data_IF_704288951397
#
_entry.id   IF_704288951397
#
_cell.length_a   1.000
_cell.length_b   1.000
_cell.length_c   1.000
_cell.angle_alpha   90.00
_cell.angle_beta   90.00
_cell.angle_gamma   90.00
#
_symmetry.space_group_name_H-M   'P 1'
#
loop_
_entity.id
_entity.type
_entity.pdbx_description
1 polymer ?
#
# COMPACT_ATOMS: atom_id res chain seq x y z
N UNK A 1 -39.44 -6.08 -11.02
CA UNK A 1 -39.80 -7.38 -10.34
C UNK A 1 -39.65 -8.19 -11.91
N UNK A 2 -38.39 -8.89 -11.94
CA UNK A 2 -37.67 -9.55 -11.01
C UNK A 2 -36.85 -10.80 -12.02
N UNK A 3 -35.25 -10.54 -11.42
CA UNK A 3 -34.63 -11.54 -11.23
C UNK A 3 -34.49 -12.00 -13.08
N UNK A 4 -33.11 -12.56 -13.22
CA UNK A 4 -32.44 -13.77 -13.52
C UNK A 4 -31.13 -13.95 -13.39
N UNK A 5 -30.97 -15.12 -12.54
CA UNK A 5 -29.74 -15.14 -11.79
C UNK A 5 -28.97 -16.02 -12.85
N UNK A 6 -28.33 -14.71 -13.14
CA UNK A 6 -26.22 -16.32 -13.18
C UNK A 6 -25.76 -16.67 -12.82
N UNK A 7 -25.72 -18.23 -12.56
CA UNK A 7 -25.59 -19.00 -12.13
C UNK A 7 -23.57 -19.27 -11.85
N UNK A 8 -23.11 -19.17 -10.72
CA UNK A 8 -22.14 -19.54 -10.40
C UNK A 8 -21.84 -20.89 -11.30
N UNK A 9 -21.05 -21.30 -11.82
CA UNK A 9 -20.71 -22.09 -12.18
C UNK A 9 -19.26 -23.31 -11.33
N UNK A 10 -19.47 -24.43 -10.68
CA UNK A 10 -18.34 -24.80 -9.83
C UNK A 10 -17.03 -25.23 -10.67
N UNK A 11 -15.75 -25.55 -10.13
CA UNK A 11 -14.84 -26.52 -10.35
C UNK A 11 -14.99 -28.02 -10.46
N UNK A 12 -15.03 -28.36 -11.69
CA UNK A 12 -14.74 -29.63 -11.73
C UNK A 12 -13.69 -30.67 -12.18
N UNK A 13 -12.90 -31.02 -11.67
CA UNK A 13 -11.82 -32.21 -12.07
C UNK A 13 -12.57 -32.87 -13.15
N UNK A 14 -12.04 -33.07 -14.20
CA UNK A 14 -12.04 -34.46 -15.04
C UNK A 14 -10.88 -34.91 -15.31
N UNK A 15 -10.78 -36.37 -14.91
CA UNK A 15 -9.22 -37.21 -14.89
C UNK A 15 -9.93 -38.05 -16.03
N UNK A 16 -8.79 -37.47 -17.13
CA UNK A 16 -7.98 -39.25 -17.48
C UNK A 16 -7.24 -38.52 -19.37
N UNK A 17 -6.34 -39.38 -19.25
CA UNK A 17 -5.29 -39.91 -20.41
C UNK A 17 -5.50 -39.10 -21.71
N UNK A 18 -4.74 -38.95 -22.30
CA UNK A 18 -3.53 -39.59 -23.48
C UNK A 18 -3.72 -39.22 -24.87
N UNK A 19 -3.17 -38.71 -25.12
CA UNK A 19 -2.54 -37.71 -26.89
C UNK A 19 -1.56 -36.53 -26.44
N UNK A 20 -0.38 -36.96 -27.44
CA UNK A 20 0.95 -36.08 -27.21
C UNK A 20 0.79 -34.83 -28.35
N UNK A 21 0.37 -34.12 -28.36
CA UNK A 21 0.72 -32.82 -29.11
C UNK A 21 0.92 -31.78 -28.48
N UNK A 22 2.27 -30.98 -28.83
CA UNK A 22 2.78 -30.00 -28.48
C UNK A 22 1.84 -29.19 -28.59
N UNK A 23 1.32 -28.72 -27.44
CA UNK A 23 0.35 -27.29 -26.91
C UNK A 23 1.49 -26.47 -26.19
N UNK A 24 1.64 -25.32 -27.27
CA UNK A 24 2.73 -24.29 -26.56
C UNK A 24 1.81 -23.67 -25.53
N UNK A 25 2.01 -24.04 -24.26
CA UNK A 25 1.29 -23.56 -23.68
C UNK A 25 1.19 -21.80 -23.29
N UNK A 26 0.43 -21.17 -24.15
CA UNK A 26 0.18 -19.68 -23.91
C UNK A 26 0.73 -19.27 -22.84
N UNK A 27 1.81 -18.41 -22.28
CA UNK A 27 2.20 -17.21 -21.36
C UNK A 27 0.77 -17.31 -21.12
N UNK A 28 0.74 -17.28 -19.47
CA UNK A 28 -0.68 -17.32 -18.02
C UNK A 28 -0.65 -15.41 -18.36
N UNK A 29 -1.61 -14.56 -19.22
CA UNK A 29 -1.70 -13.44 -19.25
C UNK A 29 -0.65 -12.70 -17.98
N UNK A 30 0.55 -12.42 -18.17
CA UNK A 30 1.07 -11.11 -17.21
C UNK A 30 0.05 -9.81 -17.14
N UNK A 31 -0.51 -9.67 -16.00
CA UNK A 31 -1.46 -8.55 -16.02
C UNK A 31 -0.76 -7.28 -15.46
N UNK A 32 -1.03 -6.34 -16.44
CA UNK A 32 0.06 -5.62 -16.86
C UNK A 32 -0.87 -4.94 -15.84
N UNK A 33 0.06 -3.81 -14.94
CA UNK A 33 -0.27 -2.97 -13.76
C UNK A 33 -0.70 -1.92 -14.36
N UNK A 34 -0.47 -1.19 -15.50
CA UNK A 34 -0.77 0.16 -16.22
C UNK A 34 -2.12 0.05 -16.78
N UNK A 35 -2.41 -0.50 -17.24
CA UNK A 35 -4.00 -1.24 -17.24
C UNK A 35 -5.03 -1.06 -15.53
N UNK A 36 -4.64 -0.65 -14.89
CA UNK A 36 -5.59 -0.36 -13.79
C UNK A 36 -5.11 0.96 -13.03
N UNK A 37 -4.47 1.32 -13.54
CA UNK A 37 -4.42 2.79 -13.38
C UNK A 37 -4.32 3.95 -14.28
N UNK A 38 -5.03 5.03 -14.19
CA UNK A 38 -5.66 6.25 -14.52
C UNK A 38 -4.43 7.13 -15.02
N UNK A 39 -4.51 7.36 -16.36
CA UNK A 39 -3.68 8.20 -17.10
C UNK A 39 -3.32 9.65 -15.99
N UNK A 40 -2.65 10.41 -16.08
CA UNK A 40 -2.24 11.34 -15.51
C UNK A 40 -3.11 12.58 -16.43
N UNK A 41 -3.67 12.97 -16.48
CA UNK A 41 -3.90 14.38 -17.48
C UNK A 41 -2.55 15.51 -17.51
N UNK A 42 -2.16 16.28 -18.45
CA UNK A 42 -1.44 17.05 -18.79
C UNK A 42 -1.28 18.27 -17.52
N UNK A 43 -0.53 18.85 -17.15
CA UNK A 43 -0.19 19.72 -15.95
C UNK A 43 0.61 20.80 -16.05
N UNK A 44 -0.08 22.27 -16.40
CA UNK A 44 0.82 23.05 -17.09
C UNK A 44 1.84 23.82 -15.83
N UNK A 45 0.98 23.89 -14.42
CA UNK A 45 2.13 24.16 -13.15
C UNK A 45 3.27 22.87 -13.04
N UNK A 46 2.82 21.75 -13.22
CA UNK A 46 4.33 20.26 -13.52
C UNK A 46 4.75 20.38 -14.65
N UNK A 47 4.41 21.59 -15.74
CA UNK A 47 4.88 21.70 -17.08
C UNK A 47 4.88 20.24 -17.94
N UNK A 48 3.98 19.32 -17.73
CA UNK A 48 3.54 18.33 -18.46
C UNK A 48 2.92 18.51 -19.77
N UNK A 49 2.66 18.47 -20.67
CA UNK A 49 2.55 18.72 -22.31
C UNK A 49 1.73 17.84 -22.18
N UNK A 50 1.98 15.95 -22.49
CA UNK A 50 1.03 15.08 -22.29
C UNK A 50 0.87 14.22 -21.22
N UNK A 51 -0.37 13.54 -21.64
CA UNK A 51 -0.96 12.58 -20.73
C UNK A 51 0.06 12.22 -20.34
N UNK A 52 0.16 11.39 -19.45
CA UNK A 52 1.17 10.18 -18.34
C UNK A 52 0.92 8.79 -17.94
N UNK A 53 1.05 7.67 -18.19
CA UNK A 53 0.82 6.57 -17.27
C UNK A 53 1.65 6.65 -16.39
N UNK A 54 1.46 6.72 -15.06
CA UNK A 54 1.97 7.05 -13.53
C UNK A 54 2.74 5.54 -13.48
N UNK A 55 4.09 5.71 -12.46
CA UNK A 55 4.65 4.63 -12.46
C UNK A 55 4.14 4.46 -10.92
N UNK A 56 4.04 3.33 -10.37
CA UNK A 56 3.54 2.25 -8.90
C UNK A 56 5.07 1.90 -8.54
N UNK A 57 4.81 2.27 -7.31
CA UNK A 57 6.28 1.21 -6.42
C UNK A 57 5.90 0.09 -6.16
N UNK A 58 4.92 -0.24 -6.93
CA UNK A 58 4.73 -1.86 -6.07
C UNK A 58 4.42 -2.59 -7.82
N UNK A 59 5.08 -4.19 -7.50
CA UNK A 59 5.27 -4.69 -8.88
C UNK A 59 4.18 -5.53 -8.66
N UNK A 60 3.46 -6.16 -9.97
CA UNK A 60 2.64 -6.65 -10.10
C UNK A 60 2.02 -7.67 -9.91
N UNK A 61 2.49 -8.41 -8.71
CA UNK A 61 2.39 -9.36 -8.09
C UNK A 61 1.82 -8.77 -6.21
N UNK A 62 2.60 -7.73 -5.88
CA UNK A 62 2.36 -6.94 -4.90
C UNK A 62 0.70 -6.37 -5.34
N UNK A 63 0.93 -5.43 -6.60
CA UNK A 63 -0.42 -5.00 -6.76
C UNK A 63 -1.63 -6.19 -6.65
N UNK A 64 -1.89 -7.12 -7.45
CA UNK A 64 -2.58 -8.13 -7.38
C UNK A 64 -2.99 -8.39 -5.87
N UNK A 65 -1.96 -9.03 -4.96
CA UNK A 65 -2.36 -8.96 -3.68
C UNK A 65 -2.92 -8.41 -3.13
N UNK A 66 -2.39 -6.71 -2.91
CA UNK A 66 -3.54 -5.69 -2.29
C UNK A 66 -4.65 -5.42 -2.95
N UNK A 67 -5.09 -5.88 -4.05
CA UNK A 67 -6.04 -5.36 -4.89
C UNK A 67 -7.12 -6.38 -4.33
N UNK A 68 -6.82 -8.01 -4.07
CA UNK A 68 -7.45 -8.83 -3.19
C UNK A 68 -7.85 -8.56 -1.54
N UNK A 69 -7.19 -7.74 -0.95
CA UNK A 69 -7.39 -7.78 0.35
C UNK A 69 -8.44 -5.96 0.55
N UNK A 70 -8.69 -5.32 -0.80
CA UNK A 70 -9.48 -4.15 -1.26
C UNK A 70 -10.66 -4.41 -0.97
N UNK A 71 -12.04 -3.22 -0.02
CA UNK A 71 -13.19 -4.04 0.11
C UNK A 71 -13.69 -4.57 -1.15
N UNK A 72 -14.51 -5.33 -1.68
CA UNK A 72 -14.88 -5.81 -2.76
C UNK A 72 -15.51 -4.91 -3.89
N UNK A 73 -16.34 -3.69 -2.76
CA UNK A 73 -16.67 -1.77 -3.82
C UNK A 73 -15.45 -1.84 -4.68
N UNK A 74 -14.47 -1.64 -3.92
CA UNK A 74 -13.53 -0.82 -4.94
C UNK A 74 -12.05 -1.95 -5.23
N UNK A 75 -12.78 -3.34 -5.12
CA UNK A 75 -11.92 -4.15 -6.15
C UNK A 75 -12.15 -3.54 -7.61
N UNK A 76 -11.26 -4.43 -8.76
CA UNK A 76 -10.84 -3.95 -10.04
C UNK A 76 -11.18 -2.37 -10.53
N UNK A 77 -11.32 -1.90 -9.90
CA UNK A 77 -11.05 0.15 -10.14
C UNK A 77 -10.13 -0.01 -10.52
N UNK A 78 -9.97 1.31 -11.33
CA UNK A 78 -8.80 1.83 -11.52
C UNK A 78 -8.25 2.92 -10.45
N UNK A 79 -6.76 3.22 -10.40
CA UNK A 79 -6.15 3.77 -9.01
C UNK A 79 -6.25 5.26 -10.31
N UNK A 80 -6.65 5.94 -9.30
CA UNK A 80 -5.75 7.54 -9.92
C UNK A 80 -5.12 7.61 -8.75
N UNK A 81 -3.82 8.82 -9.51
CA UNK A 81 -2.99 9.06 -8.85
C UNK A 81 -3.05 10.62 -8.35
N UNK A 82 -3.42 10.65 -6.90
CA UNK A 82 -3.72 12.27 -6.52
C UNK A 82 -2.44 13.00 -5.97
N UNK A 83 -1.30 12.19 -5.90
CA UNK A 83 0.19 13.13 -5.37
C UNK A 83 1.06 12.07 -5.35
N UNK A 84 2.50 12.55 -6.14
CA UNK A 84 3.60 11.73 -6.29
C UNK A 84 5.09 12.56 -5.69
N UNK A 85 5.70 12.30 -4.87
CA UNK A 85 6.90 13.19 -4.71
C UNK A 85 7.44 13.38 -6.05
N UNK A 86 8.04 12.25 -6.91
CA UNK A 86 8.41 12.55 -7.98
C UNK A 86 7.90 13.72 -8.59
N UNK A 87 6.75 13.97 -8.74
CA UNK A 87 6.20 15.17 -9.71
C UNK A 87 5.59 16.36 -8.98
N UNK A 88 5.10 16.17 -7.70
CA UNK A 88 4.80 17.19 -6.99
C UNK A 88 6.00 18.15 -6.07
N UNK A 89 7.27 17.61 -5.64
CA UNK A 89 7.69 17.13 -4.54
C UNK A 89 7.46 17.17 -3.12
N UNK A 90 8.32 17.15 -2.44
CA UNK A 90 7.81 17.24 -0.67
C UNK A 90 6.84 18.33 -0.75
N UNK A 91 6.45 18.72 -1.25
CA UNK A 91 5.16 19.38 -0.88
C UNK A 91 3.86 19.45 -0.48
N UNK A 92 3.90 19.92 1.50
CA UNK A 92 2.35 19.78 1.89
C UNK A 92 1.49 20.34 1.32
N UNK A 93 1.90 21.00 0.55
CA UNK A 93 0.30 22.13 0.27
C UNK A 93 0.26 21.41 -1.07
N UNK A 94 1.01 21.11 -1.99
CA UNK A 94 0.68 19.99 -3.10
C UNK A 94 0.12 19.26 -2.54
N UNK A 95 0.43 18.00 -1.65
CA UNK A 95 -0.56 16.86 -1.32
C UNK A 95 -1.87 17.27 -0.77
N UNK A 96 -2.13 18.49 0.07
CA UNK A 96 -3.53 18.67 0.33
C UNK A 96 -3.97 19.53 -0.46
N UNK A 97 -3.57 20.26 -1.61
CA UNK A 97 -4.81 20.63 -2.66
C UNK A 97 -4.80 19.54 -3.56
N UNK A 98 -4.06 18.51 -3.42
CA UNK A 98 -4.41 17.54 -4.26
C UNK A 98 -5.72 16.48 -4.23
N UNK A 99 -5.35 16.59 -2.46
CA UNK A 99 -6.52 16.20 -1.66
C UNK A 99 -7.99 16.75 -1.66
N UNK A 100 -7.38 18.24 -1.35
CA UNK A 100 -9.00 18.92 -1.91
C UNK A 100 -9.72 18.79 -3.28
N UNK A 101 -8.82 18.68 -3.98
CA UNK A 101 -9.59 18.97 -5.25
C UNK A 101 -9.98 17.39 -5.57
N UNK A 102 -9.66 16.09 -4.96
CA UNK A 102 -10.44 15.17 -5.11
C UNK A 102 -11.39 14.95 -4.42
N UNK A 103 -11.75 15.60 -3.21
CA UNK A 103 -12.98 15.86 -2.32
C UNK A 103 -13.90 16.59 -3.19
N UNK A 104 -13.74 17.69 -4.15
CA UNK A 104 -14.71 18.32 -4.41
C UNK A 104 -15.19 17.55 -5.98
N UNK A 105 -14.20 16.64 -6.51
CA UNK A 105 -14.27 15.97 -7.34
C UNK A 105 -15.40 14.84 -7.14
N UNK A 106 -15.61 13.94 -5.64
CA UNK A 106 -16.22 12.90 -5.17
C UNK A 106 -17.69 13.67 -5.02
N UNK A 107 -17.67 14.84 -5.08
CA UNK A 107 -19.22 15.60 -4.68
C UNK A 107 -19.82 14.77 -3.20
N UNK A 108 -18.76 14.90 -2.44
CA UNK A 108 -19.62 14.30 -1.19
C UNK A 108 -19.54 12.62 -0.55
N UNK A 109 -19.09 12.05 -2.02
CA UNK A 109 -18.87 10.36 -1.74
C UNK A 109 -17.97 10.49 -1.23
N UNK A 110 -17.55 9.35 -0.26
CA UNK A 110 -16.42 8.58 0.59
C UNK A 110 -15.69 8.07 -0.84
N UNK A 111 -14.16 8.59 -0.72
CA UNK A 111 -13.26 8.16 -1.54
C UNK A 111 -12.13 7.36 -0.63
N UNK A 112 -11.83 6.03 -0.80
CA UNK A 112 -10.99 5.72 -0.20
C UNK A 112 -9.16 6.00 -0.40
N UNK A 113 -7.65 6.45 -0.08
CA UNK A 113 -6.88 6.83 -0.28
C UNK A 113 -6.22 5.29 -0.37
N UNK A 114 -4.99 4.91 -0.85
CA UNK A 114 -3.75 3.70 -0.64
C UNK A 114 -2.43 5.06 -0.99
N UNK A 115 -1.55 5.05 0.17
CA UNK A 115 -0.66 5.53 1.08
C UNK A 115 0.56 4.66 0.64
N UNK A 116 1.23 5.06 -0.51
CA UNK A 116 2.20 4.07 -0.35
C UNK A 116 3.82 4.63 -0.10
N UNK A 117 4.66 4.90 0.72
CA UNK A 117 5.90 5.07 1.22
C UNK A 117 7.48 4.21 0.98
N UNK A 118 8.03 4.95 0.27
CA UNK A 118 9.51 3.96 0.41
C UNK A 118 9.77 4.86 0.90
N UNK A 119 11.30 4.26 1.78
CA UNK A 119 11.67 4.75 3.05
C UNK A 119 12.81 4.18 2.95
N UNK A 120 14.42 4.98 3.26
CA UNK A 120 15.79 4.63 3.64
C UNK A 120 16.30 5.25 2.58
N UNK A 121 17.62 5.30 2.45
CA UNK A 121 18.59 5.63 1.86
C UNK A 121 18.79 5.53 0.13
N UNK A 122 18.46 3.98 -0.22
CA UNK A 122 17.86 3.42 -1.16
C UNK A 122 16.78 3.40 -1.68
N UNK A 123 15.57 3.69 -0.96
CA UNK A 123 13.81 3.46 -0.85
C UNK A 123 13.51 1.61 -0.80
N UNK A 124 15.14 0.93 -0.23
CA UNK A 124 14.75 -0.79 0.05
C UNK A 124 13.76 -0.75 1.36
N UNK A 125 12.73 0.70 1.81
CA UNK A 125 11.80 0.01 2.65
C UNK A 125 10.62 0.79 2.03
N UNK A 126 9.48 -0.66 2.11
CA UNK A 126 8.25 -0.06 1.33
C UNK A 126 7.14 0.02 1.92
N UNK A 127 6.58 0.49 2.56
CA UNK A 127 5.28 0.42 3.59
C UNK A 127 4.12 1.50 2.82
N UNK A 128 3.23 1.12 3.57
CA UNK A 128 1.82 1.88 3.85
C UNK A 128 0.77 1.47 3.80
N UNK A 129 -0.47 2.46 4.01
CA UNK A 129 -1.72 1.49 4.43
C UNK A 129 -2.47 2.29 3.05
N UNK A 130 -3.89 1.19 3.15
CA UNK A 130 -5.03 1.73 2.45
C UNK A 130 -5.65 2.34 3.52
N UNK A 131 -6.69 3.64 3.69
CA UNK A 131 -7.70 4.41 4.01
C UNK A 131 -8.91 4.33 3.58
N UNK A 132 -9.80 4.27 4.47
CA UNK A 132 -11.29 4.30 3.79
C UNK A 132 -11.47 5.43 3.37
N UNK A 133 -11.19 7.32 3.82
CA UNK A 133 -11.35 8.14 3.13
C UNK A 133 -9.91 9.20 2.75
N UNK A 134 -10.14 9.99 1.93
CA UNK A 134 -8.83 10.86 1.66
C UNK A 134 -7.90 11.36 2.79
N UNK A 135 -6.84 11.35 3.01
CA UNK A 135 -6.38 12.46 3.92
C UNK A 135 -7.19 13.97 3.76
N UNK A 136 -6.98 14.47 4.87
CA UNK A 136 -8.31 15.91 4.94
C UNK A 136 -7.62 16.09 6.89
N UNK A 137 -7.04 17.48 6.92
CA UNK A 137 -6.83 18.00 7.87
C UNK A 137 -8.08 18.63 8.66
N UNK A 138 -9.08 18.15 9.82
CA UNK A 138 -10.16 18.09 10.03
C UNK A 138 -10.38 17.94 11.49
N UNK A 139 -11.08 18.40 12.67
CA UNK A 139 -11.23 18.61 13.85
C UNK A 139 -11.25 17.65 14.42
N UNK A 140 -11.82 16.45 13.77
CA UNK A 140 -11.82 15.49 14.04
C UNK A 140 -10.61 14.79 14.73
N UNK A 141 -10.26 14.07 15.71
CA UNK A 141 -8.98 13.84 16.11
C UNK A 141 -9.00 12.44 15.49
N UNK A 142 -9.89 10.89 14.93
CA UNK A 142 -9.30 10.16 14.03
C UNK A 142 -10.61 10.10 13.47
N UNK A 143 -10.70 9.96 11.99
CA UNK A 143 -11.11 9.67 10.49
C UNK A 143 -11.02 7.98 9.89
N UNK A 144 -11.96 7.52 9.67
CA UNK A 144 -11.91 6.16 8.57
C UNK A 144 -12.80 5.42 9.01
N UNK A 145 -12.70 3.92 8.72
CA UNK A 145 -13.51 2.77 9.18
C UNK A 145 -12.35 1.58 9.33
N UNK A 146 -13.12 0.34 9.96
CA UNK A 146 -12.54 -0.94 10.20
C UNK A 146 -11.81 -1.59 7.93
N UNK A 147 -12.29 -0.84 7.61
CA UNK A 147 -11.63 -1.28 5.95
C UNK A 147 -10.24 -1.04 6.27
N UNK A 148 -9.53 0.00 6.51
CA UNK A 148 -8.33 0.53 6.74
C UNK A 148 -7.24 -0.38 6.78
N UNK A 149 -6.77 -1.02 6.58
CA UNK A 149 -5.35 -2.11 6.78
C UNK A 149 -4.07 -1.56 6.59
N UNK A 150 -2.92 -1.62 6.67
CA UNK A 150 -1.44 -1.70 6.40
C UNK A 150 -1.03 -1.95 5.60
N UNK A 151 0.04 -1.76 5.00
CA UNK A 151 0.80 -3.16 4.33
C UNK A 151 2.29 -3.02 4.96
N UNK A 152 3.37 -3.46 4.47
CA UNK A 152 4.54 -3.73 3.97
C UNK A 152 5.57 -4.41 3.39
N UNK A 153 6.24 -4.63 2.55
CA UNK A 153 7.08 -5.36 1.84
C UNK A 153 8.59 -5.79 2.81
N UNK A 154 8.81 -6.60 3.55
CA UNK A 154 9.63 -7.35 4.23
C UNK A 154 10.56 -7.84 3.56
N UNK A 155 11.80 -7.72 3.64
CA UNK A 155 12.47 -8.68 2.90
C UNK A 155 12.43 -10.31 2.71
N UNK A 156 12.77 -10.47 2.15
CA UNK A 156 12.79 -12.05 1.48
C UNK A 156 13.27 -12.87 2.70
N UNK A 157 13.26 -13.31 3.51
CA UNK A 157 13.67 -14.16 4.73
C UNK A 157 14.15 -15.48 4.03
N UNK A 158 15.48 -15.98 4.28
CA UNK A 158 16.13 -16.99 4.09
C UNK A 158 15.90 -18.44 4.70
N UNK A 159 14.72 -18.08 5.60
CA UNK A 159 14.25 -19.36 6.72
C UNK A 159 12.24 -19.95 6.49
N UNK A 160 12.26 -19.70 5.07
CA UNK A 160 11.05 -20.58 5.27
C UNK A 160 11.26 -21.94 4.65
N UNK A 161 12.34 -22.47 5.59
CA UNK A 161 12.42 -23.90 5.32
C UNK A 161 10.79 -25.19 5.65
N UNK A 162 10.03 -24.87 4.38
CA UNK A 162 9.04 -25.75 4.38
C UNK A 162 8.53 -25.49 2.88
N UNK A 163 8.93 -26.37 2.06
CA UNK A 163 8.26 -27.03 1.10
C UNK A 163 7.07 -26.28 0.46
N UNK A 164 7.64 -25.57 -0.81
CA UNK A 164 6.92 -25.47 -2.02
C UNK A 164 8.14 -24.85 -2.82
N UNK A 165 8.69 -25.71 -4.01
CA UNK A 165 9.08 -25.39 -4.93
C UNK A 165 8.29 -24.81 -6.00
N UNK A 166 9.77 -23.53 -6.71
CA UNK A 166 9.08 -22.57 -7.60
C UNK A 166 8.46 -21.41 -7.53
N UNK A 167 9.10 -20.43 -7.49
CA UNK A 167 9.72 -19.66 -8.07
C UNK A 167 10.78 -18.16 -7.35
N UNK A 168 12.10 -18.65 -8.19
CA UNK A 168 12.68 -17.16 -7.58
C UNK A 168 12.74 -15.87 -8.51
N UNK A 169 11.70 -15.20 -7.12
CA UNK A 169 11.68 -13.93 -7.89
C UNK A 169 11.97 -13.23 -6.46
N UNK A 170 13.01 -12.09 -6.87
CA UNK A 170 13.50 -11.71 -5.74
C UNK A 170 12.98 -10.70 -5.41
N UNK A 171 11.22 -10.50 -5.58
CA UNK A 171 10.56 -9.71 -4.71
C UNK A 171 9.34 -9.97 -3.81
N UNK A 172 9.81 -9.01 -2.76
CA UNK A 172 9.33 -9.44 -1.54
C UNK A 172 7.79 -9.98 -1.68
N UNK A 173 7.46 -10.55 -0.46
CA UNK A 173 5.89 -10.69 -0.48
C UNK A 173 5.11 -9.59 0.34
N UNK A 174 4.14 -9.43 -0.13
CA UNK A 174 3.28 -7.84 0.63
C UNK A 174 2.78 -8.82 1.91
N UNK A 175 2.88 -7.65 3.01
CA UNK A 175 2.12 -8.21 4.64
C UNK A 175 1.18 -7.82 4.33
N UNK A 176 -0.33 -8.06 5.29
CA UNK A 176 -1.04 -6.94 5.09
C UNK A 176 -1.78 -6.98 6.51
N UNK A 177 -2.09 -6.20 7.24
CA UNK A 177 -2.62 -5.74 8.55
C UNK A 177 -3.71 -5.02 8.81
N UNK A 178 -4.15 -6.01 9.10
CA UNK A 178 -6.28 -5.47 9.49
C UNK A 178 -6.27 -5.04 10.81
N UNK A 179 -7.58 -4.16 10.91
CA UNK A 179 -8.23 -3.75 12.03
C UNK A 179 -9.04 -5.44 12.94
N UNK A 180 -8.06 -5.95 14.01
CA UNK A 180 -8.81 -7.00 14.97
C UNK A 180 -10.30 -7.03 15.20
N UNK A 181 -10.95 -8.14 15.32
CA UNK A 181 -12.30 -8.09 15.49
C UNK A 181 -12.72 -7.64 17.25
N UNK A 182 -11.32 -7.70 17.74
CA UNK A 182 -11.84 -6.62 19.14
C UNK A 182 -10.56 -6.00 19.51
N UNK A 183 -11.09 -5.11 18.26
CA UNK A 183 -9.85 -3.58 18.23
C UNK A 183 -10.13 -2.85 20.04
N UNK A 184 -9.08 -2.78 20.65
CA UNK A 184 -9.06 -1.82 21.47
C UNK A 184 -9.52 -0.60 21.36
N UNK A 185 -9.12 0.01 19.64
CA UNK A 185 -9.54 1.40 19.84
C UNK A 185 -10.00 1.18 18.47
N UNK A 186 -10.71 2.71 17.37
CA UNK A 186 -10.80 2.26 16.23
C UNK A 186 -10.31 3.92 15.59
N UNK A 187 -8.63 3.61 15.96
CA UNK A 187 -8.23 5.51 15.75
C UNK A 187 -7.28 5.46 13.98
N UNK A 188 -8.02 4.92 13.09
CA UNK A 188 -7.51 4.40 11.76
C UNK A 188 -6.85 5.44 11.00
N UNK A 189 -7.37 7.15 11.20
CA UNK A 189 -6.28 7.74 10.45
C UNK A 189 -6.40 8.92 11.01
N UNK A 190 -5.24 10.28 10.93
CA UNK A 190 -5.34 11.60 11.58
C UNK A 190 -4.67 12.33 10.52
N UNK A 191 -5.12 13.41 10.25
CA UNK A 191 -4.41 14.55 9.28
C UNK A 191 -4.57 15.97 9.88
N UNK A 192 -3.73 16.34 11.05
CA UNK A 192 -3.24 17.59 11.79
C UNK A 192 -2.01 18.42 11.04
N UNK A 193 -1.74 19.67 10.86
CA UNK A 193 -1.08 20.01 10.30
C UNK A 193 -0.61 19.85 8.96
N UNK A 194 -0.89 18.93 8.08
CA UNK A 194 -0.17 18.21 6.84
C UNK A 194 0.71 17.19 7.30
N UNK A 195 0.99 16.60 8.52
CA UNK A 195 0.89 15.07 8.88
C UNK A 195 0.08 14.05 8.41
N UNK A 196 0.12 12.95 8.22
CA UNK A 196 -0.46 11.85 8.18
C UNK A 196 0.30 10.89 9.11
N UNK A 197 -1.03 10.68 10.14
CA UNK A 197 -1.10 9.44 11.06
C UNK A 197 -2.14 8.67 10.49
N UNK A 198 -1.90 6.97 10.76
CA UNK A 198 -2.54 5.58 10.16
C UNK A 198 -1.98 5.08 11.40
N UNK A 199 -3.12 4.66 11.80
CA UNK A 199 -3.26 3.53 12.98
C UNK A 199 -2.56 3.95 14.31
N UNK A 200 -3.56 5.22 15.15
CA UNK A 200 -3.11 5.56 16.52
C UNK A 200 -3.35 4.50 17.83
N UNK A 201 -3.46 5.14 19.10
CA UNK A 201 -3.20 4.78 20.00
C UNK A 201 -1.84 3.98 20.41
N UNK A 202 -1.53 3.57 21.54
CA UNK A 202 -0.95 2.95 22.36
C UNK A 202 0.80 3.90 22.52
N UNK A 203 1.68 3.26 21.80
CA UNK A 203 2.61 4.65 22.09
C UNK A 203 2.98 5.37 20.89
N UNK A 204 1.80 5.37 19.87
CA UNK A 204 1.85 6.82 18.10
C UNK A 204 1.27 6.02 17.63
N UNK A 205 1.30 6.35 16.39
CA UNK A 205 0.94 6.00 15.26
C UNK A 205 1.51 4.62 14.46
N UNK A 206 1.09 3.52 14.00
CA UNK A 206 1.66 2.59 13.28
C UNK A 206 2.52 3.43 11.72
N UNK A 207 2.16 4.56 11.26
CA UNK A 207 2.99 4.89 10.51
C UNK A 207 2.47 6.47 10.44
N UNK A 208 3.55 7.40 10.45
CA UNK A 208 3.70 9.02 10.99
C UNK A 208 4.47 9.79 9.85
N UNK A 209 3.65 10.01 8.75
CA UNK A 209 4.30 11.04 7.65
C UNK A 209 4.24 12.24 8.10
N UNK A 210 5.42 12.74 8.83
CA UNK A 210 5.75 14.19 9.27
C UNK A 210 5.38 15.17 8.43
N UNK A 211 5.35 16.56 8.69
CA UNK A 211 4.54 17.41 7.94
C UNK A 211 5.60 18.12 6.92
N UNK A 212 7.00 17.70 7.15
CA UNK A 212 7.99 17.99 6.39
C UNK A 212 7.85 17.02 4.71
N UNK A 213 6.71 16.22 4.79
CA UNK A 213 7.13 15.09 4.45
C UNK A 213 8.41 14.34 3.36
N UNK A 214 9.26 14.13 4.34
CA UNK A 214 11.05 13.93 4.51
C UNK A 214 10.75 12.65 5.45
N UNK A 215 10.56 13.02 6.22
CA UNK A 215 10.30 12.00 7.45
C UNK A 215 9.43 11.02 7.75
N UNK A 216 9.25 9.57 8.10
CA UNK A 216 8.26 8.93 8.29
C UNK A 216 8.75 8.22 9.29
N UNK A 217 7.86 8.25 10.52
CA UNK A 217 8.13 6.98 11.94
C UNK A 217 7.11 5.98 11.89
N UNK A 218 7.38 5.09 12.33
CA UNK A 218 6.41 4.05 12.62
C UNK A 218 6.33 3.29 14.12
N UNK A 219 5.74 3.05 14.40
CA UNK A 219 5.43 3.20 16.22
C UNK A 219 5.83 1.32 16.81
N UNK A 220 5.98 1.19 17.61
CA UNK A 220 6.10 0.18 17.98
C UNK A 220 5.05 -0.88 18.59
N UNK A 221 4.43 -0.19 18.57
CA UNK A 221 2.60 -0.94 19.04
C UNK A 221 2.14 -0.17 18.72
N UNK A 222 0.81 -0.55 18.31
CA UNK A 222 -0.35 -0.20 17.55
C UNK A 222 -1.88 -0.96 17.56
N UNK A 223 -2.42 -0.34 19.22
CA UNK A 223 -4.00 -1.66 18.61
C UNK A 223 -4.63 -1.63 17.86
N UNK A 224 -4.86 -0.40 17.35
CA UNK A 224 -5.68 -0.61 15.82
C UNK A 224 -5.89 -1.16 14.83
N UNK A 225 -4.73 -1.43 14.75
CA UNK A 225 -3.93 -2.77 13.62
C UNK A 225 -3.39 -4.42 14.65
N UNK A 226 -3.17 -4.16 15.58
CA UNK A 226 -3.08 -5.48 16.29
C UNK A 226 -1.51 -5.48 16.41
N UNK A 227 -0.50 -4.51 15.68
CA UNK A 227 0.89 -4.48 15.72
C UNK A 227 1.18 -4.27 17.06
N UNK A 228 2.74 -5.72 16.60
CA UNK A 228 3.41 -5.36 17.86
C UNK A 228 4.85 -5.30 17.96
N UNK A 229 5.03 -4.68 16.49
CA UNK A 229 6.16 -4.54 15.97
C UNK A 229 6.34 -3.08 14.95
N UNK A 230 7.21 -2.14 15.10
CA UNK A 230 6.99 -1.30 14.13
C UNK A 230 7.27 -1.61 12.30
N UNK A 231 6.45 -1.06 11.46
CA UNK A 231 6.69 -1.59 10.41
C UNK A 231 8.25 -1.28 9.70
N UNK A 232 8.60 -0.43 9.84
CA UNK A 232 10.30 0.14 9.60
C UNK A 232 11.27 -0.77 9.72
N UNK A 233 11.11 -1.63 11.24
CA UNK A 233 12.18 -2.62 11.63
C UNK A 233 11.39 -3.98 11.35
N UNK A 234 10.28 -4.41 11.20
CA UNK A 234 10.21 -5.55 9.86
C UNK A 234 10.75 -5.51 8.54
N UNK A 235 10.57 -4.00 7.89
CA UNK A 235 11.49 -4.09 6.71
C UNK A 235 12.68 -4.52 6.99
N UNK A 236 13.46 -4.04 7.77
CA UNK A 236 14.82 -3.88 7.93
C UNK A 236 15.60 -5.20 8.82
N UNK A 237 15.00 -6.19 8.81
CA UNK A 237 15.59 -7.38 9.09
C UNK A 237 16.47 -7.93 8.02
N UNK A 238 18.00 -7.43 8.06
CA UNK A 238 18.75 -8.62 7.36
C UNK A 238 18.79 -9.67 7.06
N UNK A 239 19.50 -10.38 6.10
CA UNK A 239 19.43 -12.03 5.80
C UNK A 239 20.50 -12.06 6.91
N UNK A 240 19.76 -13.67 7.69
CA UNK A 240 20.80 -14.14 8.74
C UNK A 240 22.09 -14.33 9.00
N UNK A 241 22.66 -13.54 9.06
CA UNK A 241 24.08 -13.57 9.27
C UNK A 241 24.12 -13.54 11.11
N UNK A 242 24.42 -14.95 11.49
CA UNK A 242 24.42 -14.90 13.15
C UNK A 242 25.66 -14.60 13.37
N UNK A 243 26.37 -13.36 13.25
CA UNK A 243 27.29 -13.10 14.51
C UNK A 243 26.84 -12.36 16.05
N UNK A 244 26.83 -13.53 16.84
CA UNK A 244 26.27 -12.71 18.20
C UNK A 244 26.83 -11.52 18.97
N UNK A 245 27.57 -10.71 18.35
CA UNK A 245 27.65 -8.98 18.68
C UNK A 245 26.85 -8.34 17.57
N UNK A 246 26.25 -8.51 16.85
CA UNK A 246 24.90 -7.49 16.15
C UNK A 246 23.73 -6.82 16.98
N UNK A 247 23.62 -8.01 18.15
CA UNK A 247 22.33 -7.38 18.80
C UNK A 247 21.26 -6.39 19.09
N UNK A 248 22.50 -5.22 18.47
CA UNK A 248 21.89 -4.09 18.80
C UNK A 248 21.84 -2.80 17.48
N UNK A 249 22.28 -3.22 15.94
CA UNK A 249 22.22 -2.37 15.34
C UNK A 249 21.09 -2.17 14.47
N UNK A 250 20.39 -0.86 14.78
CA UNK A 250 19.82 -0.46 14.01
C UNK A 250 19.65 -0.43 12.35
N UNK A 251 19.03 -0.97 11.59
CA UNK A 251 19.53 -0.90 9.71
C UNK A 251 19.95 0.17 10.11
N UNK A 252 20.73 0.45 9.01
CA UNK A 252 21.58 1.85 8.62
C UNK A 252 20.14 3.10 7.98
N UNK A 253 18.74 2.40 7.63
CA UNK A 253 18.15 3.37 7.19
C UNK A 253 17.04 3.67 7.94
N UNK A 254 17.03 3.35 9.14
CA UNK A 254 16.28 3.58 10.33
C UNK A 254 17.08 3.71 11.27
N UNK A 255 16.64 4.73 12.47
CA UNK A 255 17.06 5.67 13.15
C UNK A 255 16.28 5.66 14.67
N UNK A 256 16.42 6.04 15.53
CA UNK A 256 15.66 5.23 17.12
C UNK A 256 15.80 7.04 17.36
N UNK A 257 14.68 8.05 17.15
CA UNK A 257 14.34 8.86 17.95
C UNK A 257 13.17 8.96 18.97
N UNK A 258 13.93 9.20 20.41
CA UNK A 258 13.06 9.42 21.04
C UNK A 258 12.36 8.06 21.76
N UNK A 259 12.97 6.73 21.09
CA UNK A 259 12.87 5.40 20.91
C UNK A 259 12.22 5.05 20.28
N UNK A 260 11.13 5.54 19.47
CA UNK A 260 10.59 5.39 18.07
C UNK A 260 10.94 5.37 16.80
N UNK A 261 11.22 4.18 15.64
CA UNK A 261 11.62 4.36 14.66
C UNK A 261 11.20 5.27 13.54
N UNK A 262 12.65 5.62 13.11
CA UNK A 262 12.14 6.84 11.80
C UNK A 262 13.05 6.59 10.84
N UNK A 263 12.87 6.50 9.46
CA UNK A 263 13.40 6.55 8.36
C UNK A 263 13.17 7.66 7.62
N UNK A 264 14.07 8.50 6.64
CA UNK A 264 14.01 9.28 5.45
C UNK A 264 12.97 8.73 4.37
N UNK A 265 12.72 9.70 3.97
CA UNK A 265 11.36 9.12 3.05
C UNK A 265 12.20 9.64 1.95
N UNK A 266 12.18 8.74 0.88
CA UNK A 266 12.44 8.41 -0.91
C UNK A 266 11.72 9.06 -1.80
N UNK A 267 10.57 8.31 -1.30
CA UNK A 267 9.08 8.86 -2.28
C UNK A 267 8.00 8.68 -1.47
N UNK A 268 6.82 9.26 -2.06
CA UNK A 268 5.43 9.17 -1.87
C UNK A 268 4.68 8.84 -2.34
N UNK A 269 3.62 8.08 -2.91
CA UNK A 269 2.68 8.25 -3.99
C UNK A 269 1.59 8.06 -2.86
N UNK A 270 0.46 8.95 -3.17
CA UNK A 270 -1.27 9.13 -3.08
C UNK A 270 -1.70 8.68 -3.74
N UNK A 271 -2.75 7.53 -3.73
CA UNK A 271 -3.72 7.25 -4.99
C UNK A 271 -4.71 7.08 -4.45
N UNK A 272 -5.99 7.28 -5.41
CA UNK A 272 -7.26 6.79 -4.96
C UNK A 272 -8.34 6.17 -6.19
N UNK A 273 -8.90 5.30 -5.45
CA UNK A 273 -9.63 4.57 -6.48
C UNK A 273 -10.90 4.93 -6.80
N UNK A 274 -10.96 5.20 -8.23
CA UNK A 274 -11.60 5.69 -9.12
C UNK A 274 -12.72 5.19 -9.21
N UNK A 275 -13.70 5.84 -10.23
CA UNK A 275 -15.53 4.68 -10.79
C UNK A 275 -15.25 3.92 -11.49
N UNK A 276 -13.99 4.03 -12.75
CA UNK A 276 -13.87 3.10 -13.64
C UNK A 276 -13.31 1.62 -13.39
N UNK A 277 -13.80 0.60 -14.16
CA UNK A 277 -13.49 -0.84 -13.60
C UNK A 277 -12.36 -0.93 -14.74
N UNK A 278 -11.33 -1.63 -14.45
CA UNK A 278 -10.04 -2.20 -15.73
C UNK A 278 -10.74 -3.44 -16.04
N UNK A 279 -10.41 -4.12 -17.70
CA UNK A 279 -10.80 -4.83 -17.73
C UNK A 279 -9.36 -6.20 -17.09
N UNK A 280 -9.16 -6.96 -16.71
CA UNK A 280 -7.98 -8.15 -16.26
C UNK A 280 -8.41 -8.60 -17.83
N UNK A 281 -7.13 -8.64 -18.37
CA UNK A 281 -7.19 -9.28 -19.89
C UNK A 281 -6.53 -10.93 -19.92
#
# INVERSE_FOLDING_TARGET
>A
MGNNFARFLPFSQSAKAGGAEGTREAPAPQFEVGAALEEVEPDVYLKRDTAMTPSILLTGKQFLTLQRHLPARVQSRRWRLLFCSGLHGFSRVALQNSCTKELRRARGKERPAILIISAGSEGNILLGAYVSCIPQASNKRYVGTEESFLFCVPPPSSSSSSSSSYSSSSDGELCIFTAPENAANHYFMRCDNGSIAVGGGGKGPAIFLHDDLATVSCSTFCPTFGLKESLLLLNARSNGYCDAAAAAGCPSDVRLEGGEPAASVRSIQLWTVGDEYFVAS
#
